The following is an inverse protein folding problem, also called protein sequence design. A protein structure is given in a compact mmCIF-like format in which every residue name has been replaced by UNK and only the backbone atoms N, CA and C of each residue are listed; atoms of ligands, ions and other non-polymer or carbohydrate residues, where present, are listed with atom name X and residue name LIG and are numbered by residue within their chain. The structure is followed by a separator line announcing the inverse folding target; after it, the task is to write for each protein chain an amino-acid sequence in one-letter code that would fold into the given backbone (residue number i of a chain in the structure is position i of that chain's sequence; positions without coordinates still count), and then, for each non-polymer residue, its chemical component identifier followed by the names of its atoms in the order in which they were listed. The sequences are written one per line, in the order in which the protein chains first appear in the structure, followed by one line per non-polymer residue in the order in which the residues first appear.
data_IF_089727548039
#
_entry.id   IF_089727548039
#
_cell.length_a   1.000
_cell.length_b   1.000
_cell.length_c   1.000
_cell.angle_alpha   90.00
_cell.angle_beta   90.00
_cell.angle_gamma   90.00
#
_symmetry.space_group_name_H-M   'P 1'
#
loop_
_entity.id
_entity.type
_entity.pdbx_description
1 polymer ?
#
# COMPACT_ATOMS: atom_id res chain seq x y z
N UNK A 1 -30.84 -21.89 26.24
CA UNK A 1 -29.80 -22.10 27.24
C UNK A 1 -29.28 -20.95 26.77
N UNK A 2 -29.05 -19.19 27.78
CA UNK A 2 -28.18 -18.46 27.08
C UNK A 2 -27.09 -18.46 28.16
N UNK A 3 -25.93 -18.73 27.63
CA UNK A 3 -24.41 -19.03 28.50
C UNK A 3 -24.00 -17.87 28.74
N UNK A 4 -24.07 -17.29 29.58
CA UNK A 4 -23.68 -16.12 30.66
C UNK A 4 -22.16 -15.93 30.35
N UNK A 5 -21.62 -14.88 29.20
CA UNK A 5 -20.22 -14.88 29.09
C UNK A 5 -19.69 -14.33 30.70
N UNK A 6 -18.46 -15.31 30.72
CA UNK A 6 -17.93 -14.91 31.95
C UNK A 6 -16.65 -13.41 31.80
N UNK A 7 -17.29 -12.32 32.50
CA UNK A 7 -16.30 -10.89 31.42
C UNK A 7 -14.76 -11.24 32.38
N UNK A 8 -14.21 -12.11 33.13
CA UNK A 8 -13.14 -12.57 33.57
C UNK A 8 -12.30 -13.52 32.62
N UNK A 9 -13.11 -14.33 31.86
CA UNK A 9 -12.67 -14.93 30.99
C UNK A 9 -12.23 -13.97 29.49
N UNK A 10 -13.22 -13.25 29.53
CA UNK A 10 -12.98 -12.35 28.47
C UNK A 10 -11.68 -11.20 28.47
N UNK A 11 -11.51 -11.29 29.97
CA UNK A 11 -10.50 -9.81 30.02
C UNK A 11 -8.72 -11.30 30.28
N UNK A 12 -9.18 -11.81 30.31
CA UNK A 12 -7.66 -12.96 30.45
C UNK A 12 -7.50 -13.62 29.29
N UNK A 13 -8.27 -13.94 27.89
CA UNK A 13 -7.97 -13.63 26.66
C UNK A 13 -7.54 -12.44 25.97
N UNK A 14 -7.59 -11.69 26.53
CA UNK A 14 -7.03 -10.01 25.88
C UNK A 14 -5.55 -10.04 25.96
N UNK A 15 -4.98 -10.31 27.37
CA UNK A 15 -3.71 -10.55 27.33
C UNK A 15 -3.24 -11.70 27.48
N UNK A 16 -3.49 -12.66 27.74
CA UNK A 16 -2.90 -14.01 27.89
C UNK A 16 -2.61 -14.88 25.93
N UNK A 17 -1.25 -14.83 25.97
CA UNK A 17 -0.72 -15.21 24.31
C UNK A 17 -0.84 -16.98 24.44
N UNK A 18 -0.64 -17.37 23.45
CA UNK A 18 -0.99 -18.49 22.88
C UNK A 18 0.71 -19.38 23.80
N UNK A 19 0.92 -20.13 24.43
CA UNK A 19 2.07 -20.87 24.63
C UNK A 19 2.77 -21.30 23.10
N UNK A 20 3.81 -20.83 22.93
CA UNK A 20 5.10 -21.47 21.65
C UNK A 20 6.37 -21.76 22.14
N UNK A 21 7.24 -22.32 21.69
CA UNK A 21 8.21 -22.37 21.96
C UNK A 21 9.07 -21.39 21.61
N UNK A 22 9.95 -21.37 22.88
CA UNK A 22 11.05 -19.93 22.37
C UNK A 22 11.33 -19.19 21.35
N UNK A 23 11.82 -20.09 20.13
CA UNK A 23 11.90 -19.89 18.95
C UNK A 23 10.91 -19.12 18.10
N UNK A 24 9.87 -19.51 18.59
CA UNK A 24 8.52 -18.81 18.06
C UNK A 24 8.41 -17.29 18.70
N UNK A 25 8.65 -17.70 19.96
CA UNK A 25 8.63 -16.14 20.85
C UNK A 25 9.69 -15.18 20.33
N UNK A 26 10.66 -15.42 19.75
CA UNK A 26 11.57 -14.29 19.56
C UNK A 26 11.25 -13.84 18.26
N UNK A 27 10.81 -14.82 17.21
CA UNK A 27 10.08 -14.49 16.12
C UNK A 27 8.84 -13.47 16.06
N UNK A 28 7.77 -14.02 16.92
CA UNK A 28 6.93 -12.69 17.38
C UNK A 28 7.29 -11.72 18.05
N UNK A 29 8.15 -11.85 18.90
CA UNK A 29 9.28 -10.44 19.22
C UNK A 29 9.92 -9.34 17.84
N UNK A 30 10.25 -10.31 17.40
CA UNK A 30 11.10 -9.62 16.38
C UNK A 30 9.81 -9.23 15.25
N UNK A 31 8.65 -9.79 14.77
CA UNK A 31 7.84 -9.26 13.61
C UNK A 31 7.11 -8.37 14.41
N UNK A 32 6.67 -8.37 15.75
CA UNK A 32 6.37 -7.47 16.56
C UNK A 32 6.95 -6.19 16.44
N UNK A 33 8.17 -6.03 16.77
CA UNK A 33 9.05 -4.98 17.00
C UNK A 33 8.87 -3.89 15.38
N UNK A 34 9.17 -4.76 14.37
CA UNK A 34 9.53 -4.63 13.44
C UNK A 34 8.47 -3.85 12.56
N UNK A 35 7.08 -4.56 12.87
CA UNK A 35 5.88 -4.20 12.26
C UNK A 35 5.28 -2.90 12.89
N UNK A 36 5.56 -3.43 14.42
CA UNK A 36 4.61 -2.11 14.90
C UNK A 36 5.42 -0.67 14.91
N UNK A 37 7.12 -1.03 14.86
CA UNK A 37 7.99 0.53 14.35
C UNK A 37 7.69 0.97 13.08
N UNK A 38 7.55 0.29 11.84
CA UNK A 38 7.23 0.78 11.02
C UNK A 38 6.19 1.10 10.85
N UNK A 39 4.86 0.68 11.17
CA UNK A 39 3.69 1.33 11.49
C UNK A 39 3.88 2.86 12.02
N UNK A 40 4.26 2.73 12.93
CA UNK A 40 4.52 4.10 14.22
C UNK A 40 5.15 5.29 13.08
N UNK A 41 6.00 4.88 12.52
CA UNK A 41 6.70 5.65 11.71
C UNK A 41 5.90 6.39 10.43
N UNK A 42 4.80 4.88 9.72
CA UNK A 42 4.10 5.74 8.54
C UNK A 42 2.47 6.44 9.53
N UNK A 43 2.42 6.06 10.27
CA UNK A 43 1.28 6.89 10.57
C UNK A 43 1.70 8.32 11.55
N UNK A 44 2.87 8.69 11.92
CA UNK A 44 3.50 9.85 12.48
C UNK A 44 3.96 10.45 11.45
N UNK A 45 4.29 9.94 10.47
CA UNK A 45 4.47 10.87 9.21
C UNK A 45 3.48 11.52 8.21
N UNK A 46 2.43 10.27 8.56
CA UNK A 46 0.78 11.32 8.10
C UNK A 46 0.25 12.43 9.43
N UNK A 47 0.90 12.71 10.26
CA UNK A 47 0.59 13.71 11.66
C UNK A 47 1.15 15.14 11.11
N UNK A 48 -0.10 16.30 11.13
CA UNK A 48 -1.31 15.93 11.21
C UNK A 48 -1.81 15.26 9.69
N UNK A 49 -3.53 14.90 9.93
CA UNK A 49 -3.65 14.12 8.70
C UNK A 49 -3.55 14.77 7.43
N UNK A 50 -3.03 14.58 6.37
CA UNK A 50 -2.90 15.58 5.21
C UNK A 50 -4.73 15.14 4.26
N UNK A 51 -4.77 16.55 3.40
CA UNK A 51 -5.92 16.03 2.42
C UNK A 51 -5.93 14.97 2.00
N UNK A 52 -4.58 14.58 1.06
CA UNK A 52 -4.91 13.77 0.43
C UNK A 52 -5.02 12.32 0.78
N UNK A 53 -4.87 12.16 2.42
CA UNK A 53 -5.65 10.66 2.77
C UNK A 53 -6.93 11.30 2.87
N UNK A 54 -7.92 12.48 3.23
CA UNK A 54 -8.84 12.31 3.41
C UNK A 54 -9.59 11.92 2.04
N UNK A 55 -8.76 12.25 0.74
CA UNK A 55 -8.99 11.75 -0.90
C UNK A 55 -9.11 10.38 -1.17
N UNK A 56 -8.04 10.07 -0.52
CA UNK A 56 -7.63 8.54 -0.50
C UNK A 56 -8.82 7.31 0.20
N UNK A 57 -9.95 8.12 1.21
CA UNK A 57 -10.57 7.43 1.46
C UNK A 57 -12.17 7.62 1.04
N UNK A 58 -12.34 8.66 0.54
CA UNK A 58 -13.26 9.59 -0.76
C UNK A 58 -13.28 8.76 -1.65
N UNK A 59 -12.02 8.41 -2.28
CA UNK A 59 -11.96 7.49 -3.23
C UNK A 59 -12.89 6.27 -3.46
N UNK A 60 -12.06 5.46 -2.31
CA UNK A 60 -13.14 4.11 -2.39
C UNK A 60 -13.91 4.26 -1.89
N UNK A 61 -15.04 5.52 -1.93
CA UNK A 61 -16.21 5.29 -0.89
C UNK A 61 -16.30 4.72 0.52
N UNK A 62 -15.60 5.33 0.95
CA UNK A 62 -15.67 4.66 2.49
C UNK A 62 -16.50 5.46 3.58
N UNK A 63 -17.42 5.64 4.21
CA UNK A 63 -18.59 6.22 5.22
C UNK A 63 -17.33 7.35 5.93
N UNK A 64 -17.84 8.47 6.43
CA UNK A 64 -17.55 9.92 6.84
C UNK A 64 -15.46 10.07 6.74
N UNK A 65 -15.36 10.10 5.24
CA UNK A 65 -14.33 10.29 4.99
C UNK A 65 -12.82 10.84 6.02
N UNK A 66 -13.20 11.79 6.13
CA UNK A 66 -12.35 12.55 7.22
C UNK A 66 -12.12 11.87 8.37
N UNK A 67 -13.08 11.31 9.13
CA UNK A 67 -12.95 10.48 10.38
C UNK A 67 -12.22 9.72 10.29
N UNK A 68 -12.56 8.21 9.37
CA UNK A 68 -12.36 7.51 8.88
C UNK A 68 -10.53 7.62 8.90
N UNK A 69 -9.78 8.94 7.84
CA UNK A 69 -8.63 9.10 7.91
C UNK A 69 -7.67 9.26 8.74
N UNK A 70 -8.57 10.29 9.79
CA UNK A 70 -8.06 10.06 11.37
C UNK A 70 -7.78 8.76 12.18
N UNK A 71 -8.86 7.65 11.89
CA UNK A 71 -8.57 6.75 12.15
C UNK A 71 -7.81 5.97 12.10
N UNK A 72 -7.25 5.65 10.99
CA UNK A 72 -6.53 5.22 9.78
C UNK A 72 -4.84 5.85 10.73
N UNK A 73 -4.92 7.04 10.36
CA UNK A 73 -3.20 7.64 10.96
C UNK A 73 -2.97 7.44 12.37
N UNK A 74 -3.83 7.16 13.11
CA UNK A 74 -3.89 6.84 14.64
C UNK A 74 -3.65 5.40 14.68
N UNK A 75 -4.59 4.89 14.29
CA UNK A 75 -4.41 3.03 14.03
C UNK A 75 -2.88 2.86 14.13
N UNK A 76 -1.99 3.19 12.73
CA UNK A 76 -1.10 3.35 12.49
C UNK A 76 0.53 3.84 13.27
N UNK A 77 0.02 5.27 13.87
CA UNK A 77 0.70 5.48 14.74
C UNK A 77 0.68 4.79 16.12
N UNK A 78 -0.49 4.89 16.87
CA UNK A 78 -0.74 4.51 18.27
C UNK A 78 -0.86 3.18 18.33
N UNK A 79 -1.28 2.23 17.35
CA UNK A 79 -1.19 1.28 17.25
C UNK A 79 -0.28 0.53 16.69
N UNK A 80 0.33 1.06 16.17
CA UNK A 80 2.09 0.54 15.81
C UNK A 80 2.89 0.66 16.88
N UNK A 81 2.52 1.29 18.12
CA UNK A 81 3.60 1.77 19.23
C UNK A 81 3.29 0.64 20.24
N UNK A 82 1.81 0.58 20.48
CA UNK A 82 0.82 -0.89 21.65
C UNK A 82 1.28 -2.02 20.55
N UNK A 83 1.74 -2.07 19.56
CA UNK A 83 1.76 -3.64 18.70
C UNK A 83 3.36 -3.74 19.15
N UNK A 84 4.14 -2.81 18.79
CA UNK A 84 5.48 -2.77 19.43
C UNK A 84 6.19 -3.12 20.79
N UNK A 85 5.68 -2.64 21.64
CA UNK A 85 5.83 -2.95 22.80
C UNK A 85 5.30 -4.24 23.28
N UNK A 86 3.94 -4.65 22.21
CA UNK A 86 3.31 -5.76 23.22
C UNK A 86 1.96 -5.17 23.99
N UNK A 87 1.45 -4.71 23.75
CA UNK A 87 0.56 -4.04 25.19
C UNK A 87 -0.56 -3.67 24.22
N UNK A 88 -2.02 -4.53 24.98
CA UNK A 88 -3.11 -4.36 24.04
C UNK A 88 -2.83 -4.97 22.49
N UNK A 89 -2.31 -6.30 22.33
CA UNK A 89 -1.07 -6.33 21.72
C UNK A 89 -2.52 -7.09 20.41
N UNK A 90 -3.66 -7.79 20.63
CA UNK A 90 -4.74 -8.42 20.38
C UNK A 90 -5.51 -7.18 19.35
N UNK A 91 -5.90 -6.13 20.27
CA UNK A 91 -6.71 -5.17 19.85
C UNK A 91 -5.62 -4.30 19.04
N UNK A 92 -4.46 -3.78 19.17
CA UNK A 92 -4.06 -3.00 18.69
C UNK A 92 -3.58 -3.98 17.05
N UNK A 93 -3.36 -5.20 16.66
CA UNK A 93 -3.17 -6.05 15.82
C UNK A 93 -4.33 -6.29 15.27
N UNK A 94 -5.92 -6.18 15.28
CA UNK A 94 -6.63 -6.05 14.96
C UNK A 94 -7.13 -4.28 14.16
N UNK A 95 -7.00 -3.68 14.68
CA UNK A 95 -6.61 -2.59 14.19
C UNK A 95 -6.04 -2.02 13.13
N UNK A 96 -4.87 -2.42 13.17
CA UNK A 96 -4.09 -2.49 12.43
C UNK A 96 -3.86 -3.15 10.74
N UNK A 97 -4.44 -4.01 11.28
CA UNK A 97 -4.84 -5.36 10.11
C UNK A 97 -5.92 -4.85 9.47
N UNK A 98 -7.05 -4.08 10.50
CA UNK A 98 -8.07 -3.63 9.30
C UNK A 98 -7.38 -2.55 8.72
N UNK A 99 -6.78 -1.17 9.16
CA UNK A 99 -5.83 -0.28 8.41
C UNK A 99 -5.61 -0.60 6.92
N UNK A 100 -4.69 -1.59 7.21
CA UNK A 100 -3.80 -2.15 6.20
C UNK A 100 -5.05 -2.81 5.33
N UNK A 101 -5.68 -3.74 6.07
CA UNK A 101 -6.92 -4.51 4.79
C UNK A 101 -7.32 -3.64 3.93
N UNK A 102 -8.28 -2.19 4.27
CA UNK A 102 -8.85 -1.51 3.85
C UNK A 102 -7.92 -1.13 2.70
N UNK A 103 -6.67 -0.48 2.94
CA UNK A 103 -5.48 -0.08 1.84
C UNK A 103 -5.43 -1.02 1.41
N UNK A 104 -4.64 -2.06 1.41
CA UNK A 104 -4.68 -3.12 0.47
C UNK A 104 -5.81 -3.72 -0.50
N UNK A 105 -6.82 -4.17 0.08
CA UNK A 105 -7.94 -4.26 -0.96
C UNK A 105 -9.09 -3.54 -1.23
N UNK A 106 -8.90 -2.12 -0.81
CA UNK A 106 -10.20 -1.36 -1.42
C UNK A 106 -9.26 -0.21 -2.34
N UNK A 107 -8.25 0.49 -1.37
CA UNK A 107 -7.88 1.35 -2.28
C UNK A 107 -6.48 1.02 -3.07
N UNK A 108 -5.68 -0.22 -3.32
CA UNK A 108 -4.59 -0.60 -3.77
C UNK A 108 -5.45 -1.54 -4.76
N UNK A 109 -6.63 -2.63 -4.60
CA UNK A 109 -7.30 -3.28 -5.33
C UNK A 109 -6.54 -4.57 -5.13
N UNK A 110 -5.57 -5.01 -4.49
CA UNK A 110 -4.68 -5.60 -4.85
C UNK A 110 -5.32 -7.08 -4.18
N UNK A 111 -4.85 -8.34 -5.37
CA UNK A 111 -5.08 -9.66 -5.09
C UNK A 111 -5.01 -10.27 -3.47
N UNK A 112 -5.75 -10.75 -2.58
CA UNK A 112 -5.27 -11.16 -1.53
C UNK A 112 -4.49 -11.80 -1.43
N UNK A 113 -3.93 -12.68 -2.08
CA UNK A 113 -2.80 -14.16 -2.25
C UNK A 113 -2.34 -13.87 -3.00
N UNK A 114 -2.08 -13.48 -4.28
CA UNK A 114 -1.48 -13.21 -5.19
C UNK A 114 -0.57 -11.44 -5.23
N UNK A 115 -0.99 -10.41 -5.18
CA UNK A 115 -0.81 -9.40 -5.14
C UNK A 115 0.52 -8.98 -4.41
N UNK A 116 1.43 -8.00 -4.64
CA UNK A 116 2.60 -7.49 -4.18
C UNK A 116 2.26 -6.09 -3.61
N UNK A 117 2.11 -5.59 -2.66
CA UNK A 117 2.14 -4.47 -2.58
C UNK A 117 2.55 -4.47 -0.71
N UNK A 118 2.93 -3.19 -0.38
CA UNK A 118 3.46 -3.05 0.88
C UNK A 118 2.42 -3.00 2.12
N UNK A 119 1.04 -2.31 1.76
CA UNK A 119 -0.14 -2.77 2.41
C UNK A 119 -0.65 -4.36 2.79
N UNK A 120 -0.56 -5.40 1.52
CA UNK A 120 -1.03 -6.09 1.83
C UNK A 120 0.28 -7.23 2.42
N UNK A 121 1.35 -6.89 2.09
CA UNK A 121 2.18 -7.70 3.27
C UNK A 121 2.53 -7.50 4.87
N UNK A 122 2.30 -6.07 5.41
CA UNK A 122 1.79 -5.41 6.65
C UNK A 122 0.57 -5.81 7.27
N UNK A 123 -0.57 -6.45 6.41
CA UNK A 123 -1.68 -6.82 6.78
C UNK A 123 -1.82 -8.32 7.04
N UNK A 124 -0.75 -9.25 5.94
CA UNK A 124 -0.43 -10.60 6.36
C UNK A 124 0.59 -10.60 7.47
N UNK A 125 1.58 -10.10 7.61
CA UNK A 125 3.04 -9.88 8.63
C UNK A 125 2.13 -9.67 10.12
N UNK A 126 0.72 -8.82 10.10
CA UNK A 126 0.41 -8.67 11.43
C UNK A 126 -0.69 -9.39 11.83
N UNK A 127 -1.53 -10.23 10.82
CA UNK A 127 -2.75 -11.07 11.19
C UNK A 127 -2.26 -12.28 12.53
N UNK A 128 -0.76 -12.66 11.95
CA UNK A 128 -0.17 -13.75 13.51
C UNK A 128 -0.52 -13.02 14.73
N UNK A 129 -0.29 -12.12 15.55
CA UNK A 129 -0.70 -11.67 16.31
C UNK A 129 -2.09 -10.91 17.16
N UNK A 130 -3.02 -11.20 15.81
CA UNK A 130 -4.63 -11.25 16.45
C UNK A 130 -5.04 -12.86 16.87
N UNK A 131 -3.59 -13.67 16.61
CA UNK A 131 -4.15 -15.16 17.35
C UNK A 131 -3.14 -15.33 18.40
N UNK A 132 -2.37 -15.36 17.82
CA UNK A 132 -1.05 -15.61 18.73
C UNK A 132 -0.87 -14.73 19.84
N UNK A 133 -1.66 -13.67 19.66
CA UNK A 133 -1.06 -12.30 21.09
C UNK A 133 0.24 -12.26 20.75
N UNK A 134 0.86 -10.92 21.61
CA UNK A 134 2.61 -10.45 21.84
C UNK A 134 3.37 -11.67 22.43
N UNK A 135 3.52 -12.85 22.40
CA UNK A 135 4.57 -13.74 23.26
C UNK A 135 4.63 -13.49 24.58
N UNK A 136 5.72 -14.18 24.83
CA UNK A 136 6.14 -14.46 26.32
C UNK A 136 6.84 -12.70 26.58
N UNK A 137 7.43 -12.00 25.46
CA UNK A 137 8.36 -10.50 25.59
C UNK A 137 7.52 -9.62 25.47
N UNK A 138 5.77 -9.87 25.64
CA UNK A 138 5.00 -8.70 25.06
C UNK A 138 4.92 -8.20 26.72
N UNK A 139 4.55 -6.93 27.14
CA UNK A 139 4.10 -6.13 28.37
C UNK A 139 2.93 -6.98 28.82
N UNK A 140 2.24 -7.53 27.62
CA UNK A 140 0.63 -7.87 28.18
C UNK A 140 1.00 -9.26 29.06
N UNK A 141 2.17 -9.96 28.40
CA UNK A 141 2.75 -10.90 29.67
C UNK A 141 3.02 -10.64 30.71
N UNK A 142 3.89 -10.05 30.58
CA UNK A 142 4.40 -9.24 32.48
C UNK A 142 3.17 -8.52 33.04
N UNK A 143 2.57 -8.20 32.53
CA UNK A 143 1.24 -8.08 33.16
C UNK A 143 -0.24 -8.87 33.35
N UNK A 144 -0.01 -10.11 32.95
CA UNK A 144 -0.92 -10.53 33.06
C UNK A 144 -0.11 -11.96 33.83
N UNK A 145 0.86 -12.11 34.20
CA UNK A 145 1.56 -12.53 35.11
C UNK A 145 1.56 -11.82 36.40
N UNK A 146 1.99 -10.42 36.52
CA UNK A 146 1.55 -9.82 37.78
C UNK A 146 0.00 -9.87 38.73
N UNK A 147 -0.85 -10.11 37.60
CA UNK A 147 -2.14 -10.50 37.89
C UNK A 147 -2.90 -11.86 38.45
N UNK A 148 -1.54 -13.05 38.32
CA UNK A 148 -2.17 -13.94 38.67
C UNK A 148 -2.88 -15.16 37.44
N UNK A 149 -3.20 -14.05 36.26
CA UNK A 149 -3.91 -14.87 35.49
C UNK A 149 -3.45 -15.72 34.88
N UNK A 150 -4.45 -17.10 34.93
CA UNK A 150 -4.03 -18.77 34.51
C UNK A 150 -3.88 -18.54 33.15
N UNK A 151 -3.07 -19.05 32.35
CA UNK A 151 -2.71 -19.18 31.10
C UNK A 151 -4.38 -19.68 30.38
N UNK A 152 -4.85 -19.11 29.44
CA UNK A 152 -6.29 -19.97 29.33
C UNK A 152 -5.62 -21.30 28.39
N UNK A 153 -6.07 -21.96 29.01
CA UNK A 153 -6.08 -23.88 28.90
C UNK A 153 -6.42 -24.02 27.34
N UNK A 154 -5.63 -24.13 26.15
CA UNK A 154 -6.10 -24.39 25.01
C UNK A 154 -7.40 -24.10 23.94
N UNK A 155 -7.68 -23.00 24.18
CA UNK A 155 -8.87 -22.62 23.49
C UNK A 155 -8.62 -22.01 22.14
N UNK A 156 -8.16 -22.26 21.22
CA UNK A 156 -7.89 -22.55 19.84
C UNK A 156 -9.41 -21.76 18.97
N UNK A 157 -10.29 -22.33 19.51
CA UNK A 157 -11.96 -21.57 18.83
C UNK A 157 -11.63 -20.53 19.18
N UNK A 158 -11.44 -19.93 20.00
CA UNK A 158 -11.72 -18.18 19.63
C UNK A 158 -10.77 -17.33 18.59
N UNK A 159 -9.88 -18.20 18.51
CA UNK A 159 -8.34 -17.91 17.36
C UNK A 159 -8.59 -17.92 15.60
N UNK A 160 -8.97 -18.64 15.73
CA UNK A 160 -9.96 -19.43 14.67
C UNK A 160 -10.75 -18.79 13.81
N UNK A 161 -11.74 -18.26 14.70
CA UNK A 161 -13.21 -17.53 14.47
C UNK A 161 -12.80 -16.25 13.80
N UNK A 162 -11.51 -15.63 14.23
CA UNK A 162 -10.98 -14.08 14.18
C UNK A 162 -10.30 -14.05 13.01
N UNK A 163 -9.14 -14.90 12.36
CA UNK A 163 -8.75 -15.30 11.27
C UNK A 163 -10.05 -15.40 10.20
N UNK A 164 -10.28 -15.74 9.99
CA UNK A 164 -11.72 -16.16 8.96
C UNK A 164 -12.58 -15.15 9.52
N UNK A 165 -13.01 -14.39 10.24
CA UNK A 165 -13.40 -13.11 9.59
C UNK A 165 -12.82 -11.51 9.30
N UNK A 166 -11.48 -12.16 9.30
CA UNK A 166 -10.14 -10.68 9.09
C UNK A 166 -10.43 -10.82 7.99
N UNK A 167 -9.85 -12.33 7.32
CA UNK A 167 -9.47 -13.10 6.05
C UNK A 167 -11.16 -12.84 5.01
N UNK A 168 -11.95 -13.54 5.27
CA UNK A 168 -13.77 -13.04 4.61
C UNK A 168 -13.91 -11.63 4.57
N UNK A 169 -13.19 -10.66 5.85
CA UNK A 169 -13.92 -9.27 5.68
C UNK A 169 -12.33 -8.50 4.49
N UNK A 170 -11.23 -9.13 4.29
CA UNK A 170 -10.67 -8.94 3.46
C UNK A 170 -11.08 -9.10 2.10
N UNK A 171 -11.20 -9.98 1.65
CA UNK A 171 -11.80 -10.47 1.04
C UNK A 171 -13.34 -10.08 0.55
N UNK A 172 -13.89 -9.89 1.48
CA UNK A 172 -15.42 -8.99 1.13
C UNK A 172 -15.51 -7.48 0.74
N UNK A 173 -13.55 -6.66 1.30
CA UNK A 173 -13.55 -5.38 1.14
C UNK A 173 -13.51 -5.40 -0.17
N UNK A 174 -12.34 -6.52 -0.48
CA UNK A 174 -12.19 -6.35 -1.83
C UNK A 174 -13.37 -6.87 -3.10
N UNK A 175 -14.26 -7.51 -2.80
CA UNK A 175 -15.26 -8.15 -3.25
C UNK A 175 -16.42 -6.66 -3.69
N UNK A 176 -16.39 -6.25 -2.03
CA UNK A 176 -17.49 -5.19 -2.18
C UNK A 176 -17.31 -3.59 -2.64
N UNK A 177 -15.95 -2.95 -2.43
CA UNK A 177 -14.91 -1.56 -3.14
C UNK A 177 -14.35 -2.44 -4.16
N UNK A 178 -14.73 -3.48 -4.99
CA UNK A 178 -13.90 -3.68 -6.41
C UNK A 178 -15.41 -4.18 -6.96
N UNK A 179 -15.92 -2.98 -7.95
CA UNK A 179 -16.57 -3.06 -8.71
C UNK A 179 -16.30 -4.39 -9.84
N UNK A 180 -17.08 -5.85 -9.43
CA UNK A 180 -17.23 -7.13 -10.24
C UNK A 180 -17.04 -6.63 -11.40
N UNK A 181 -17.49 -5.10 -12.25
CA UNK A 181 -17.55 -4.63 -13.88
C UNK A 181 -16.37 -3.94 -14.17
N UNK A 182 -15.51 -3.79 -13.05
CA UNK A 182 -14.16 -3.13 -13.42
C UNK A 182 -13.09 -4.14 -13.63
N UNK A 183 -12.90 -5.00 -13.90
CA UNK A 183 -11.96 -6.21 -14.68
C UNK A 183 -12.13 -6.50 -16.25
N UNK A 184 -13.13 -5.31 -16.85
CA UNK A 184 -13.53 -5.32 -18.33
C UNK A 184 -14.34 -4.10 -18.16
N UNK A 185 -13.55 -2.62 -18.70
CA UNK A 185 -14.00 -1.74 -19.60
C UNK A 185 -13.74 -0.51 -18.90
N UNK A 186 -12.50 -0.36 -18.02
CA UNK A 186 -11.91 1.09 -18.27
C UNK A 186 -11.64 1.81 -20.20
N UNK A 187 -12.99 2.16 -20.38
CA UNK A 187 -12.71 3.18 -21.66
C UNK A 187 -11.64 4.37 -21.31
N UNK A 188 -10.71 4.14 -22.39
CA UNK A 188 -9.59 4.40 -22.52
C UNK A 188 -9.73 6.06 -22.17
N UNK A 189 -9.28 6.79 -21.22
CA UNK A 189 -9.77 8.00 -20.86
C UNK A 189 -9.00 8.60 -22.22
N UNK A 190 -10.18 9.98 -23.03
CA UNK A 190 -10.23 10.71 -23.82
C UNK A 190 -8.79 11.61 -23.63
N UNK A 191 -7.33 11.61 -24.43
CA UNK A 191 -6.80 11.91 -23.93
C UNK A 191 -6.77 13.06 -24.72
N UNK A 192 -6.93 14.48 -24.22
CA UNK A 192 -6.78 16.45 -24.59
C UNK A 192 -5.94 16.71 -25.05
N UNK A 193 -5.21 16.73 -23.81
CA UNK A 193 -3.58 17.30 -23.44
C UNK A 193 -2.85 16.32 -23.37
N UNK A 194 -1.33 16.11 -23.52
CA UNK A 194 -0.26 15.41 -22.92
C UNK A 194 1.01 15.70 -22.61
N UNK A 195 1.79 15.85 -21.35
CA UNK A 195 3.34 15.88 -21.61
C UNK A 195 4.22 14.87 -20.98
N UNK A 196 5.31 15.47 -21.09
CA UNK A 196 6.41 14.53 -20.42
C UNK A 196 7.23 15.16 -19.00
N UNK A 197 7.37 14.93 -18.35
CA UNK A 197 7.48 15.44 -16.78
C UNK A 197 8.77 14.31 -16.48
N UNK A 198 9.40 14.92 -15.86
CA UNK A 198 10.58 14.28 -15.23
C UNK A 198 11.95 15.14 -14.50
N UNK A 199 12.70 14.47 -14.18
CA UNK A 199 14.15 15.41 -13.06
C UNK A 199 15.01 15.96 -14.05
N UNK A 200 14.64 16.14 -15.45
CA UNK A 200 15.15 16.99 -16.65
C UNK A 200 13.92 18.68 -16.62
N UNK A 201 13.50 18.75 -16.13
CA UNK A 201 12.33 19.67 -16.27
C UNK A 201 11.47 20.05 -14.44
N UNK A 202 12.13 19.32 -13.54
CA UNK A 202 11.70 19.76 -11.94
C UNK A 202 9.81 18.92 -11.79
N UNK A 203 9.31 17.96 -12.35
CA UNK A 203 8.21 17.58 -12.73
C UNK A 203 7.21 18.43 -13.41
N UNK A 204 7.41 19.55 -13.87
CA UNK A 204 6.43 20.10 -14.31
C UNK A 204 6.36 20.22 -15.68
N UNK A 205 4.61 19.94 -15.82
CA UNK A 205 3.51 19.24 -16.62
C UNK A 205 3.67 20.15 -17.95
N UNK A 206 3.74 21.83 -17.70
CA UNK A 206 3.65 22.93 -18.24
C UNK A 206 5.10 23.24 -19.56
N UNK A 207 6.09 22.65 -19.08
CA UNK A 207 7.46 22.76 -19.69
C UNK A 207 7.77 21.75 -21.26
N UNK A 208 7.10 20.47 -20.99
CA UNK A 208 7.42 19.63 -22.11
C UNK A 208 5.94 19.00 -22.24
N UNK A 209 5.31 19.62 -22.99
CA UNK A 209 4.13 19.36 -23.66
C UNK A 209 4.24 18.84 -24.91
N UNK A 210 3.24 17.47 -24.85
CA UNK A 210 3.42 16.63 -26.58
C UNK A 210 2.38 16.83 -27.07
N UNK A 211 2.43 17.06 -28.35
CA UNK A 211 1.54 17.24 -30.01
C UNK A 211 1.67 16.23 -30.06
N UNK A 212 0.11 16.06 -30.99
CA UNK A 212 -0.89 14.97 -30.68
C UNK A 212 -0.75 14.97 -32.59
N UNK A 213 0.11 13.32 -32.91
CA UNK A 213 0.15 12.80 -34.27
C UNK A 213 -0.30 11.75 -34.36
N UNK A 214 -1.74 12.14 -35.17
CA UNK A 214 -2.88 10.92 -34.83
C UNK A 214 -3.28 9.93 -33.65
N UNK A 215 -2.81 8.93 -33.51
CA UNK A 215 -3.15 8.00 -31.69
C UNK A 215 -2.08 8.47 -31.27
N UNK A 216 -1.02 8.56 -31.38
CA UNK A 216 0.61 8.94 -30.55
C UNK A 216 0.52 10.31 -30.19
N UNK A 217 1.10 10.62 -29.02
CA UNK A 217 1.51 11.97 -28.46
C UNK A 217 3.45 12.42 -28.69
N UNK A 218 3.29 12.89 -28.89
CA UNK A 218 5.44 13.17 -29.32
C UNK A 218 5.82 14.27 -28.75
N UNK A 219 6.46 14.29 -27.69
CA UNK A 219 7.37 15.24 -27.61
C UNK A 219 8.89 15.56 -27.66
N UNK A 220 9.23 16.75 -27.99
CA UNK A 220 10.92 16.94 -28.52
C UNK A 220 11.60 17.52 -27.48
N UNK A 221 12.54 16.96 -27.03
CA UNK A 221 13.38 16.91 -25.80
C UNK A 221 14.64 17.37 -25.92
N UNK A 222 15.65 18.11 -25.95
CA UNK A 222 17.01 18.17 -26.11
C UNK A 222 17.32 18.19 -24.88
N UNK A 223 18.87 17.59 -24.83
CA UNK A 223 19.48 17.51 -23.63
C UNK A 223 20.96 17.85 -24.32
N UNK A 224 21.56 18.64 -23.51
CA UNK A 224 22.85 19.26 -23.54
C UNK A 224 24.03 18.43 -23.13
N UNK A 225 23.65 17.05 -22.82
CA UNK A 225 25.17 15.98 -21.77
C UNK A 225 24.22 14.56 -21.94
N UNK A 226 25.40 13.83 -20.89
CA UNK A 226 24.77 12.46 -20.93
C UNK A 226 24.44 12.89 -19.54
N UNK A 227 23.15 11.75 -19.49
CA UNK A 227 22.78 11.74 -18.00
C UNK A 227 21.65 10.78 -17.98
N UNK A 228 21.29 9.66 -16.96
CA UNK A 228 20.27 9.48 -16.41
C UNK A 228 18.94 10.25 -16.48
N UNK A 229 17.96 9.75 -16.62
CA UNK A 229 16.39 10.40 -16.58
C UNK A 229 15.57 9.95 -16.08
N UNK A 230 14.43 10.08 -15.05
CA UNK A 230 13.34 9.51 -14.80
C UNK A 230 12.21 10.58 -15.38
N UNK A 231 11.08 9.50 -16.07
CA UNK A 231 9.99 10.43 -16.29
C UNK A 231 8.86 9.90 -16.18
N UNK A 232 7.93 10.73 -16.64
CA UNK A 232 6.40 9.97 -16.92
C UNK A 232 6.10 10.63 -17.89
N UNK A 233 4.99 9.99 -18.93
CA UNK A 233 3.97 10.11 -19.75
C UNK A 233 2.74 10.90 -18.68
N UNK A 234 2.27 12.20 -18.68
CA UNK A 234 0.95 12.74 -18.54
C UNK A 234 -0.34 13.00 -19.01
N UNK A 235 -1.11 12.23 -18.89
CA UNK A 235 -2.42 12.57 -19.67
C UNK A 235 -3.61 13.61 -18.97
N UNK A 236 -3.93 14.67 -19.98
CA UNK A 236 -4.89 15.23 -19.39
C UNK A 236 -4.24 16.00 -18.27
N UNK A 237 -3.31 16.47 -17.50
CA UNK A 237 -2.34 16.80 -16.12
C UNK A 237 -2.74 15.71 -15.22
N UNK A 238 -3.33 14.95 -15.18
CA UNK A 238 -3.92 13.92 -14.43
C UNK A 238 -2.76 13.33 -14.06
N UNK A 239 -2.45 13.58 -12.85
CA UNK A 239 -1.20 11.61 -12.65
C UNK A 239 -1.43 10.73 -12.03
N UNK A 240 -2.71 10.29 -12.07
CA UNK A 240 -3.84 9.07 -11.85
C UNK A 240 -3.86 8.48 -13.49
N UNK A 241 -3.66 9.20 -14.17
CA UNK A 241 -3.45 8.83 -15.88
C UNK A 241 -2.55 9.10 -16.48
N UNK A 242 -1.14 8.50 -15.97
CA UNK A 242 0.42 8.88 -16.19
C UNK A 242 1.14 7.82 -16.26
N UNK A 243 1.43 7.46 -17.44
CA UNK A 243 2.17 6.28 -17.91
C UNK A 243 3.58 5.88 -17.31
N UNK A 244 3.89 4.77 -16.51
CA UNK A 244 5.04 4.52 -16.07
C UNK A 244 5.40 3.22 -16.64
N UNK A 245 6.44 2.84 -16.45
CA UNK A 245 7.26 1.56 -16.14
C UNK A 245 8.27 1.38 -14.90
N UNK A 246 7.70 0.21 -14.35
CA UNK A 246 8.67 -0.46 -13.13
C UNK A 246 9.51 -1.51 -13.24
N UNK A 247 8.80 -2.52 -14.10
CA UNK A 247 9.21 -3.55 -14.69
C UNK A 247 10.18 -3.42 -15.74
N UNK A 248 11.08 -2.02 -16.22
CA UNK A 248 12.18 -2.33 -17.21
C UNK A 248 13.19 -2.83 -16.83
N UNK A 249 13.37 -4.26 -18.35
CA UNK A 249 14.34 -5.06 -18.84
C UNK A 249 15.70 -4.03 -19.17
N UNK A 250 15.67 -2.74 -19.82
CA UNK A 250 16.27 -2.12 -20.35
C UNK A 250 16.03 -0.62 -20.27
N UNK A 251 17.88 -0.07 -20.42
CA UNK A 251 17.47 1.67 -19.96
C UNK A 251 17.83 2.63 -20.80
N UNK A 252 18.44 1.44 -21.93
CA UNK A 252 19.41 1.97 -23.08
C UNK A 252 18.36 2.62 -24.22
N UNK A 253 18.50 3.72 -25.46
CA UNK A 253 18.05 4.07 -26.20
C UNK A 253 18.43 3.56 -27.71
N UNK A 254 17.42 3.00 -28.55
CA UNK A 254 15.94 3.74 -28.53
C UNK A 254 15.34 2.67 -27.12
N UNK A 255 14.60 3.33 -27.23
CA UNK A 255 13.48 2.47 -25.86
C UNK A 255 12.45 2.19 -26.57
N UNK A 256 11.54 0.85 -26.59
CA UNK A 256 10.41 0.80 -26.91
C UNK A 256 9.93 -0.53 -25.63
N UNK A 257 8.15 0.28 -25.30
CA UNK A 257 8.06 -1.02 -24.04
C UNK A 257 6.36 -0.49 -24.43
N UNK A 258 5.60 -1.19 -23.48
CA UNK A 258 4.09 -1.43 -23.06
C UNK A 258 4.34 -0.98 -21.38
N UNK A 259 4.37 0.38 -20.94
CA UNK A 259 4.03 0.78 -19.71
C UNK A 259 2.91 0.07 -18.77
N UNK A 260 2.51 0.73 -17.94
CA UNK A 260 1.15 0.77 -17.17
C UNK A 260 0.74 2.04 -16.25
N UNK A 261 -0.50 2.44 -16.19
CA UNK A 261 -1.36 3.38 -15.97
C UNK A 261 -0.75 3.46 -14.20
N UNK A 262 -0.69 4.89 -13.76
CA UNK A 262 -0.12 5.24 -12.17
C UNK A 262 1.45 4.45 -12.00
N UNK A 263 1.94 4.02 -12.80
CA UNK A 263 3.15 3.13 -12.41
C UNK A 263 4.45 3.73 -11.85
N UNK A 264 4.93 3.09 -11.69
CA UNK A 264 6.68 3.44 -10.99
C UNK A 264 7.51 4.42 -12.62
N UNK A 265 8.49 5.31 -12.40
CA UNK A 265 9.18 6.32 -13.43
C UNK A 265 9.76 5.89 -13.92
N UNK A 266 9.90 5.71 -15.35
CA UNK A 266 10.66 5.31 -16.24
C UNK A 266 12.01 5.81 -16.57
N UNK A 267 13.12 4.49 -16.66
CA UNK A 267 14.59 5.31 -16.20
C UNK A 267 14.79 5.21 -17.74
N UNK A 268 15.66 6.44 -18.54
CA UNK A 268 16.39 6.33 -19.56
C UNK A 268 18.02 6.53 -19.29
N UNK A 269 18.77 6.46 -20.57
CA UNK A 269 20.20 6.77 -20.53
C UNK A 269 20.53 7.77 -21.80
N UNK A 270 20.55 8.90 -21.58
CA UNK A 270 20.65 9.57 -22.34
C UNK A 270 22.58 9.97 -22.56
N UNK A 271 22.80 9.37 -23.59
CA UNK A 271 24.59 8.95 -23.89
C UNK A 271 25.34 10.06 -24.58
N UNK A 272 24.27 11.19 -25.53
CA UNK A 272 24.89 12.15 -26.22
C UNK A 272 24.29 13.35 -26.24
N UNK A 273 24.83 14.62 -26.04
CA UNK A 273 23.64 15.91 -26.34
C UNK A 273 22.85 15.55 -27.72
N UNK A 274 21.74 16.30 -27.40
CA UNK A 274 20.78 15.85 -29.17
C UNK A 274 19.54 16.31 -28.43
N UNK A 275 18.62 16.22 -29.20
CA UNK A 275 17.32 16.47 -29.29
C UNK A 275 16.54 14.41 -29.71
N UNK A 276 15.67 14.35 -28.80
CA UNK A 276 15.33 12.98 -28.45
C UNK A 276 13.75 13.29 -28.47
N UNK A 277 12.90 12.10 -29.06
CA UNK A 277 11.69 11.99 -29.59
C UNK A 277 10.69 11.01 -28.45
N UNK A 278 10.60 11.56 -27.34
CA UNK A 278 9.18 11.18 -26.71
C UNK A 278 7.79 10.70 -27.11
N UNK A 279 7.82 9.47 -27.20
CA UNK A 279 5.93 8.97 -27.93
C UNK A 279 5.64 8.14 -27.28
N UNK A 280 4.47 8.46 -26.90
CA UNK A 280 3.13 7.52 -26.42
C UNK A 280 2.06 6.98 -27.01
N UNK A 281 1.58 6.43 -27.44
CA UNK A 281 0.81 5.85 -27.33
C UNK A 281 -0.80 5.60 -26.06
N UNK A 282 -1.69 6.18 -25.66
CA UNK A 282 -2.35 5.95 -24.37
C UNK A 282 -3.25 5.24 -24.40
N UNK A 283 -3.92 4.32 -26.22
CA UNK A 283 -4.63 3.19 -26.14
C UNK A 283 -3.95 1.89 -25.83
N UNK A 284 -3.04 1.98 -26.70
CA UNK A 284 -2.06 0.56 -26.93
C UNK A 284 -1.28 0.48 -25.42
N UNK A 285 -1.01 1.81 -24.92
CA UNK A 285 -0.69 1.90 -23.79
C UNK A 285 1.29 1.74 -23.85
N UNK A 286 1.48 1.89 -25.10
CA UNK A 286 2.95 2.02 -25.44
C UNK A 286 3.61 3.43 -25.27
N UNK A 287 5.12 3.09 -25.51
CA UNK A 287 5.78 4.19 -25.32
C UNK A 287 6.99 3.78 -26.18
N UNK A 288 7.63 4.57 -26.66
CA UNK A 288 9.37 5.11 -27.06
C UNK A 288 9.97 5.99 -26.78
N UNK A 289 11.45 6.30 -26.71
CA UNK A 289 12.59 6.95 -26.89
C UNK A 289 13.40 6.58 -27.94
N UNK A 290 13.79 8.07 -28.61
CA UNK A 290 14.56 7.56 -29.42
C UNK A 290 15.08 8.85 -29.82
N UNK A 291 16.62 8.77 -30.06
CA UNK A 291 17.11 9.64 -30.62
C UNK A 291 16.85 10.25 -31.81
N UNK A 292 16.49 11.65 -31.96
CA UNK A 292 16.36 12.19 -33.12
C UNK A 292 17.76 12.72 -34.04
N UNK A 293 18.12 11.80 -35.33
CA UNK A 293 19.44 12.09 -35.84
C UNK A 293 19.25 13.64 -36.11
N UNK A 294 20.44 14.23 -36.07
CA UNK A 294 21.00 15.74 -37.04
C UNK A 294 20.36 15.82 -38.20
#
# INVERSE_FOLDING_TARGET
MHGKINPLLTVQGLFSPVSVPVLADVLLLGGRVFAGVTMAIAGYDKLPVPVWMVDQVTTIGFPAPGFFAWCACYSEFVGGILLAMGLLTRPAAVLLAFTMGVAAFGFHGVLPWTGMHITQVYFWLILPFVVLGGGRFSVDQVVAGSLRLSSPGRSATVAAGGILAVVAMGLGLYLSLMPVEAAEAEGVPVVTRASVAGDFNDWDLEANPAERSGDVWVALITFDGPRVIRFKFVANGDWDLSLGDGDLDRVELPLEAVGAVNDENIIAVIREAGTYRFRFDPEARTYGVERVDP
#
